data_IF_366649493379
#
_entry.id   IF_366649493379
#
_cell.length_a   1.000
_cell.length_b   1.000
_cell.length_c   1.000
_cell.angle_alpha   90.00
_cell.angle_beta   90.00
_cell.angle_gamma   90.00
#
_symmetry.space_group_name_H-M   'P 1'
#
loop_
_entity.id
_entity.type
_entity.pdbx_description
1 polymer ?
#
# COMPACT_ATOMS: atom_id res chain seq x y z
N UNK A 1 9.41 31.59 0.19
CA UNK A 1 9.35 31.37 -0.91
C UNK A 1 10.72 30.62 -1.71
N UNK A 2 12.20 30.56 -1.44
CA UNK A 2 12.91 29.92 -1.83
C UNK A 2 12.87 28.66 -1.19
N UNK A 3 12.35 28.43 0.37
CA UNK A 3 12.17 26.93 0.44
C UNK A 3 11.10 25.91 0.07
N UNK A 4 10.24 26.68 -0.59
CA UNK A 4 9.06 26.12 -0.75
C UNK A 4 9.26 24.91 -2.28
N UNK A 5 10.13 26.35 -3.03
CA UNK A 5 10.57 26.09 -4.33
C UNK A 5 11.31 24.31 -4.59
N UNK A 6 12.41 24.23 -3.10
CA UNK A 6 12.95 23.58 -3.21
C UNK A 6 12.11 22.15 -3.14
N UNK A 7 11.29 22.21 -1.89
CA UNK A 7 10.58 21.03 -1.92
C UNK A 7 9.62 20.79 -2.50
N UNK A 8 9.42 21.46 -4.08
CA UNK A 8 8.50 20.94 -4.77
C UNK A 8 9.74 20.34 -5.82
N UNK A 9 10.78 20.85 -5.84
CA UNK A 9 11.66 20.32 -6.80
C UNK A 9 11.96 18.76 -6.47
N UNK A 10 12.39 18.72 -4.96
CA UNK A 10 12.78 17.82 -4.59
C UNK A 10 11.32 16.42 -4.19
N UNK A 11 9.91 16.89 -4.27
CA UNK A 11 9.32 15.65 -4.84
C UNK A 11 8.99 15.44 -5.94
N UNK A 12 9.22 16.28 -7.25
CA UNK A 12 9.28 15.99 -8.71
C UNK A 12 10.90 14.91 -8.51
N UNK A 13 11.94 14.99 -7.86
CA UNK A 13 12.62 14.06 -8.36
C UNK A 13 12.93 13.16 -7.58
N UNK A 14 12.23 13.03 -6.87
CA UNK A 14 11.73 11.92 -6.26
C UNK A 14 10.95 10.54 -6.63
N UNK A 15 10.24 11.36 -7.76
CA UNK A 15 9.22 10.71 -8.54
C UNK A 15 10.13 10.06 -9.77
N UNK A 16 11.18 10.41 -10.32
CA UNK A 16 11.65 10.75 -11.65
C UNK A 16 12.95 9.58 -11.32
N UNK A 17 13.40 9.93 -10.05
CA UNK A 17 14.93 9.51 -9.66
C UNK A 17 14.93 7.77 -9.77
N UNK A 18 16.31 7.73 -10.17
CA UNK A 18 16.64 6.14 -9.49
C UNK A 18 17.13 6.02 -8.32
N UNK A 19 17.64 4.48 -8.14
CA UNK A 19 17.98 4.51 -6.48
C UNK A 19 19.21 5.40 -5.84
N UNK A 20 20.22 5.44 -6.85
CA UNK A 20 21.47 6.67 -5.75
C UNK A 20 21.21 7.90 -5.80
N UNK A 21 20.60 8.78 -6.79
CA UNK A 21 20.03 9.57 -7.02
C UNK A 21 18.95 10.01 -5.95
N UNK A 22 17.87 8.67 -5.46
CA UNK A 22 17.12 8.94 -4.50
C UNK A 22 17.33 9.33 -2.98
N UNK A 23 18.39 8.71 -2.85
CA UNK A 23 19.16 8.81 -1.45
C UNK A 23 19.83 10.10 -1.08
N UNK A 24 20.47 11.14 -2.10
CA UNK A 24 21.30 11.92 -2.00
C UNK A 24 19.85 12.99 -1.90
N UNK A 25 18.66 13.25 -2.47
CA UNK A 25 17.46 13.79 -2.48
C UNK A 25 16.36 13.63 -0.94
N UNK A 26 16.82 12.65 -0.71
CA UNK A 26 16.09 12.31 0.62
C UNK A 26 16.93 12.94 1.75
N UNK A 27 17.86 12.18 1.88
CA UNK A 27 19.21 13.01 2.84
C UNK A 27 19.02 14.89 2.56
N UNK A 28 18.61 15.63 1.65
CA UNK A 28 18.51 16.92 1.19
C UNK A 28 17.46 17.25 1.84
N UNK A 29 16.35 16.47 1.48
CA UNK A 29 14.91 16.79 2.30
C UNK A 29 14.80 16.54 3.62
N UNK A 30 15.60 15.78 3.89
CA UNK A 30 15.46 15.59 5.40
C UNK A 30 16.40 16.60 6.56
N UNK A 31 17.63 17.02 6.01
CA UNK A 31 17.99 18.32 6.36
C UNK A 31 17.05 19.74 6.00
N UNK A 32 16.43 20.00 4.99
CA UNK A 32 15.50 20.67 5.09
C UNK A 32 13.92 20.34 6.09
N UNK A 33 13.57 19.45 5.96
CA UNK A 33 12.77 19.29 7.08
C UNK A 33 12.55 19.62 8.32
N UNK A 34 14.34 19.36 8.98
CA UNK A 34 14.19 19.13 10.57
C UNK A 34 14.72 20.98 10.71
N UNK A 35 15.14 21.68 9.38
CA UNK A 35 15.27 22.90 9.67
C UNK A 35 13.84 24.08 9.49
N UNK A 36 13.17 23.31 9.04
CA UNK A 36 11.89 23.97 8.50
C UNK A 36 10.91 24.07 10.17
N UNK A 37 11.12 25.81 10.72
CA UNK A 37 10.15 25.33 12.11
C UNK A 37 9.25 26.88 11.25
N UNK A 38 9.30 27.39 9.77
CA UNK A 38 8.57 28.60 9.31
C UNK A 38 7.77 28.55 8.04
N UNK A 39 7.27 27.53 8.17
CA UNK A 39 5.88 27.25 7.09
C UNK A 39 4.94 27.38 7.37
N UNK A 40 3.91 28.29 6.98
CA UNK A 40 2.46 28.44 7.31
C UNK A 40 1.69 27.46 6.78
N UNK A 41 0.80 26.66 7.63
CA UNK A 41 -0.07 25.90 7.27
C UNK A 41 -0.85 26.09 6.20
N UNK A 42 -0.96 26.52 5.00
CA UNK A 42 -1.45 26.41 3.80
C UNK A 42 -0.36 25.84 2.47
N UNK A 43 0.90 26.65 3.02
CA UNK A 43 2.22 26.52 1.80
C UNK A 43 2.49 24.57 2.59
N UNK A 44 2.20 24.01 3.83
CA UNK A 44 2.67 22.67 4.21
C UNK A 44 1.74 21.82 3.36
N UNK A 45 0.52 22.24 3.61
CA UNK A 45 -0.63 21.26 2.87
C UNK A 45 -0.07 20.71 1.48
N UNK A 46 -0.01 22.20 0.58
CA UNK A 46 0.81 21.84 -0.88
C UNK A 46 1.81 21.21 -1.31
N UNK A 47 2.43 21.21 0.20
CA UNK A 47 4.28 20.63 -0.14
C UNK A 47 3.77 19.01 0.58
N UNK A 48 3.20 18.77 1.45
CA UNK A 48 3.17 17.05 1.83
C UNK A 48 1.71 16.59 0.87
N UNK A 49 1.25 17.43 -0.03
CA UNK A 49 0.06 16.89 -0.63
C UNK A 49 1.18 16.26 -1.92
N UNK A 50 2.17 16.68 -2.53
CA UNK A 50 3.20 16.56 -3.53
C UNK A 50 4.30 15.40 -2.72
N UNK A 51 4.89 16.03 -1.72
CA UNK A 51 6.27 14.86 -0.68
C UNK A 51 5.53 13.36 -0.44
N UNK A 52 4.12 13.44 0.02
CA UNK A 52 3.75 12.11 0.99
C UNK A 52 4.06 11.07 -0.47
N UNK A 53 2.92 11.11 -1.86
CA UNK A 53 3.03 10.29 -2.39
C UNK A 53 4.02 9.60 -2.98
N UNK A 54 5.40 10.55 -3.18
CA UNK A 54 6.89 10.59 -3.68
C UNK A 54 7.46 9.45 -2.57
N UNK A 55 7.23 9.85 -1.11
CA UNK A 55 7.75 8.66 -0.28
C UNK A 55 7.10 7.76 0.09
N UNK A 56 5.87 8.15 0.00
CA UNK A 56 5.41 6.35 -0.04
C UNK A 56 5.61 5.36 -1.00
N UNK A 57 5.87 6.07 -2.53
CA UNK A 57 6.36 5.41 -3.73
C UNK A 57 7.11 4.55 -3.25
N UNK A 58 8.59 5.75 -2.87
CA UNK A 58 9.51 4.88 -2.70
C UNK A 58 9.80 4.13 -1.19
N UNK A 59 9.44 4.21 -0.37
CA UNK A 59 9.29 3.35 0.78
C UNK A 59 8.60 1.67 -0.09
N UNK A 60 7.56 1.80 -1.13
CA UNK A 60 7.24 0.76 -1.81
C UNK A 60 7.94 0.04 -2.33
N UNK A 61 8.51 0.88 -3.37
CA UNK A 61 9.61 0.16 -4.45
C UNK A 61 10.93 0.20 -4.75
N UNK A 62 11.16 1.25 -3.35
CA UNK A 62 12.68 1.01 -3.89
C UNK A 62 12.86 -0.46 -3.27
N UNK A 63 14.06 -0.70 -3.80
CA UNK A 63 15.24 -1.84 -3.60
C UNK A 63 16.40 -1.46 -2.68
N UNK A 64 16.86 -0.91 -1.95
CA UNK A 64 17.98 -0.06 -1.60
C UNK A 64 17.41 -0.18 -0.14
N UNK A 65 17.11 -0.21 0.82
CA UNK A 65 17.05 -0.05 2.64
C UNK A 65 17.25 1.02 2.85
N UNK A 66 18.06 1.89 2.78
CA UNK A 66 18.63 3.27 3.28
C UNK A 66 17.78 3.55 2.78
N UNK A 67 17.10 4.07 1.13
CA UNK A 67 16.12 4.78 0.33
C UNK A 67 14.75 4.69 1.19
N UNK A 68 14.57 3.36 1.41
CA UNK A 68 12.95 2.96 2.22
C UNK A 68 13.32 3.98 3.68
N UNK A 69 14.08 3.68 4.31
CA UNK A 69 14.39 4.17 5.85
C UNK A 69 14.39 5.88 5.79
N UNK A 70 15.47 6.11 5.16
CA UNK A 70 15.22 7.81 4.62
C UNK A 70 14.14 8.22 4.60
N UNK A 71 12.75 7.72 3.72
CA UNK A 71 11.87 8.30 3.13
C UNK A 71 10.58 8.24 4.26
N UNK A 72 11.00 7.05 5.22
CA UNK A 72 10.35 6.81 6.30
C UNK A 72 10.55 7.38 7.13
N UNK A 73 11.57 8.33 7.77
CA UNK A 73 12.11 9.72 8.48
C UNK A 73 11.64 10.76 8.03
N UNK A 74 11.51 11.14 6.62
CA UNK A 74 11.26 12.66 6.12
C UNK A 74 9.77 12.15 6.23
N UNK A 75 9.08 11.15 5.94
CA UNK A 75 7.51 10.96 6.45
C UNK A 75 7.10 11.44 7.70
N UNK A 76 7.90 10.64 8.71
CA UNK A 76 7.81 10.65 10.29
C UNK A 76 8.35 12.48 10.74
N UNK A 77 8.86 13.05 9.42
CA UNK A 77 9.52 14.41 10.23
C UNK A 77 8.28 15.82 9.63
N UNK A 78 7.15 14.98 8.57
CA UNK A 78 6.39 15.47 8.34
C UNK A 78 5.13 16.12 9.46
N UNK A 79 5.29 14.74 10.43
CA UNK A 79 4.46 14.80 11.16
C UNK A 79 2.94 14.26 11.14
N UNK A 80 1.92 14.53 11.66
CA UNK A 80 0.85 14.23 11.03
C UNK A 80 -0.29 15.57 10.25
N UNK A 81 -0.87 14.62 9.16
CA UNK A 81 -1.23 14.98 7.98
C UNK A 81 -2.47 14.64 8.06
N UNK A 82 -3.42 15.95 8.08
CA UNK A 82 -4.87 15.57 7.92
C UNK A 82 -5.72 15.61 6.10
N UNK A 83 -5.81 13.93 6.06
CA UNK A 83 -5.75 13.43 4.40
C UNK A 83 -6.57 14.34 3.85
N UNK A 84 -8.01 15.06 4.54
CA UNK A 84 -8.80 15.83 4.08
C UNK A 84 -8.30 17.19 3.64
N UNK A 85 -7.50 17.48 3.91
CA UNK A 85 -7.32 19.16 4.17
C UNK A 85 -5.85 19.07 2.87
N UNK A 86 -5.22 18.04 2.94
CA UNK A 86 -4.31 17.52 1.40
C UNK A 86 -5.21 17.52 0.29
N UNK A 87 -6.22 16.64 0.14
CA UNK A 87 -7.06 16.48 -0.67
C UNK A 87 -7.67 17.52 -1.24
N UNK A 88 -8.30 18.63 -0.25
CA UNK A 88 -8.99 19.67 -0.97
C UNK A 88 -7.61 21.11 -1.42
N UNK A 89 -6.59 20.67 -1.11
CA UNK A 89 -5.42 21.61 -1.40
C UNK A 89 -5.23 21.21 -3.20
N UNK A 90 -4.95 19.78 -3.50
CA UNK A 90 -4.71 18.96 -4.66
C UNK A 90 -6.07 19.29 -5.20
N UNK A 91 -7.51 19.16 -4.97
CA UNK A 91 -8.63 19.85 -5.66
C UNK A 91 -8.66 21.14 -5.86
N UNK A 92 -8.08 21.88 -5.50
CA UNK A 92 -7.56 23.46 -5.68
C UNK A 92 -6.80 23.68 -6.94
N UNK A 93 -5.79 22.70 -7.27
CA UNK A 93 -4.74 22.88 -8.23
C UNK A 93 -5.24 22.38 -9.63
N UNK A 94 -5.87 21.31 -9.65
CA UNK A 94 -6.69 20.86 -11.06
C UNK A 94 -8.32 21.05 -10.74
N UNK A 95 -8.64 22.33 -11.83
CA UNK A 95 -10.09 22.19 -11.72
C UNK A 95 -10.94 20.69 -11.99
N UNK A 96 -11.30 20.27 -11.19
CA UNK A 96 -11.74 19.19 -10.88
C UNK A 96 -12.69 18.90 -10.03
N UNK A 97 -14.00 18.53 -10.46
CA UNK A 97 -14.91 18.18 -9.49
C UNK A 97 -14.73 17.83 -8.04
N UNK A 98 -15.24 18.67 -7.03
CA UNK A 98 -15.01 18.37 -5.62
C UNK A 98 -15.78 17.00 -5.12
N UNK A 99 -16.85 16.50 -5.52
CA UNK A 99 -17.93 15.61 -5.61
C UNK A 99 -16.87 13.88 -5.49
N UNK A 100 -15.87 13.61 -6.26
CA UNK A 100 -14.66 12.54 -6.36
C UNK A 100 -13.52 12.71 -4.94
N UNK A 101 -13.66 12.71 -3.80
CA UNK A 101 -12.76 13.02 -3.26
C UNK A 101 -11.64 11.29 -3.13
N UNK A 102 -11.37 10.84 -4.47
CA UNK A 102 -10.27 10.47 -4.44
C UNK A 102 -9.43 10.09 -2.91
N UNK A 103 -9.21 8.81 -2.54
CA UNK A 103 -8.23 8.75 -1.42
C UNK A 103 -6.58 9.16 -2.46
N UNK A 104 -5.98 10.18 -2.19
CA UNK A 104 -5.03 10.49 -2.34
C UNK A 104 -4.18 9.48 -2.88
N UNK A 105 -4.02 8.57 -1.84
CA UNK A 105 -2.82 7.58 -1.66
C UNK A 105 -3.66 5.88 -2.55
N UNK A 106 -4.15 6.09 -2.84
CA UNK A 106 -5.23 4.80 -3.26
C UNK A 106 -5.31 4.36 -4.83
N UNK A 107 -4.56 3.75 -5.53
CA UNK A 107 -5.03 3.08 -6.71
C UNK A 107 -6.21 3.16 -6.64
N UNK A 108 -6.85 3.25 -7.69
CA UNK A 108 -8.42 2.65 -7.93
C UNK A 108 -8.69 1.88 -8.77
N UNK A 109 -9.40 0.88 -9.13
CA UNK A 109 -10.04 0.59 -10.34
C UNK A 109 -8.87 -0.75 -10.69
N UNK A 110 -8.46 -0.75 -11.75
CA UNK A 110 -7.57 -1.68 -12.00
C UNK A 110 -6.36 -1.83 -11.75
N UNK A 111 -5.57 -0.85 -11.68
CA UNK A 111 -4.69 -0.52 -11.76
C UNK A 111 -3.97 -1.00 -9.75
N UNK A 112 -4.89 -0.68 -9.16
CA UNK A 112 -4.87 -1.52 -7.27
C UNK A 112 -5.13 -3.11 -7.77
N UNK A 113 -5.92 -3.44 -8.47
CA UNK A 113 -5.80 -5.22 -8.55
C UNK A 113 -4.38 -6.18 -8.88
N UNK A 114 -3.73 -5.16 -10.26
CA UNK A 114 -2.71 -5.33 -11.40
C UNK A 114 -1.86 -5.74 -9.62
N UNK A 115 -1.70 -4.13 -9.40
CA UNK A 115 -0.08 -3.95 -7.90
C UNK A 115 -0.71 -5.40 -7.31
N UNK A 116 -1.93 -5.62 -6.61
CA UNK A 116 -1.92 -6.29 -5.68
C UNK A 116 -1.46 -7.85 -6.22
N UNK A 117 -1.77 -8.23 -7.30
CA UNK A 117 -1.42 -9.91 -7.79
C UNK A 117 0.22 -9.58 -8.13
N UNK A 118 0.87 -8.85 -8.83
CA UNK A 118 2.36 -8.65 -9.29
C UNK A 118 3.03 -8.76 -7.53
N UNK A 119 2.46 -8.21 -6.20
CA UNK A 119 3.22 -8.33 -5.17
C UNK A 119 3.20 -9.22 -4.83
N UNK A 120 1.69 -9.63 -4.67
CA UNK A 120 1.43 -11.36 -3.86
C UNK A 120 2.43 -12.36 -4.78
N UNK A 121 2.32 -12.32 -6.33
CA UNK A 121 3.40 -13.07 -7.04
C UNK A 121 4.75 -13.08 -6.48
N UNK A 122 5.79 -11.68 -6.04
CA UNK A 122 6.43 -11.79 -5.30
C UNK A 122 6.65 -12.40 -4.48
N UNK A 123 5.80 -12.25 -3.15
CA UNK A 123 5.44 -12.28 -1.85
C UNK A 123 5.29 -13.62 -1.80
N UNK A 124 4.74 -14.74 -2.78
CA UNK A 124 4.85 -15.83 -2.29
C UNK A 124 5.74 -16.56 -3.00
N UNK A 125 6.65 -16.40 -4.47
CA UNK A 125 7.58 -16.89 -4.36
C UNK A 125 8.87 -16.81 -3.32
N UNK A 126 8.57 -16.14 -2.24
CA UNK A 126 9.87 -15.93 -1.31
C UNK A 126 9.53 -17.15 -0.14
N UNK A 127 8.08 -17.39 0.22
CA UNK A 127 7.43 -18.15 0.99
C UNK A 127 8.38 -19.59 0.68
N UNK A 128 9.34 -19.73 1.77
CA UNK A 128 10.00 -21.53 1.67
C UNK A 128 8.91 -22.53 2.99
N UNK A 129 8.02 -21.95 3.83
CA UNK A 129 7.28 -22.86 4.60
C UNK A 129 6.28 -23.58 3.64
N UNK A 130 6.24 -24.71 4.01
CA UNK A 130 5.33 -25.45 2.95
C UNK A 130 3.75 -25.43 3.65
N UNK A 131 3.67 -24.58 4.90
CA UNK A 131 2.28 -24.58 5.36
C UNK A 131 1.79 -23.25 4.63
N UNK A 132 2.74 -22.23 5.24
CA UNK A 132 2.08 -20.77 4.33
C UNK A 132 1.98 -20.97 2.83
N UNK A 133 2.94 -21.99 1.93
CA UNK A 133 2.51 -21.71 0.69
C UNK A 133 1.42 -22.40 -0.03
N UNK A 134 0.53 -23.27 0.52
CA UNK A 134 -0.70 -23.86 0.85
C UNK A 134 -1.38 -22.70 1.30
N UNK A 135 -1.81 -21.85 2.28
CA UNK A 135 -2.29 -21.06 2.51
C UNK A 135 -2.64 -19.98 1.92
N UNK A 136 -1.09 -19.45 1.77
CA UNK A 136 -1.34 -18.42 0.35
C UNK A 136 -1.66 -19.04 -0.82
N UNK A 137 -1.37 -20.07 -1.55
CA UNK A 137 -2.19 -20.24 -2.95
C UNK A 137 -3.20 -20.26 -2.86
N UNK A 138 -4.06 -20.79 -1.72
CA UNK A 138 -5.39 -20.78 -1.43
C UNK A 138 -6.00 -19.17 -1.27
N UNK A 139 -5.31 -18.49 -0.73
CA UNK A 139 -5.56 -17.24 -0.52
C UNK A 139 -5.76 -16.28 -2.20
N UNK A 140 -4.32 -16.83 -2.69
CA UNK A 140 -4.09 -15.77 -3.86
C UNK A 140 -4.72 -16.77 -5.09
N UNK A 141 -5.59 -18.23 -5.22
CA UNK A 141 -6.58 -18.44 -5.88
C UNK A 141 -7.63 -18.40 -5.87
N UNK A 142 -8.47 -17.68 -4.37
CA UNK A 142 -9.64 -16.74 -3.74
C UNK A 142 -9.51 -15.98 -4.57
N UNK A 143 -8.54 -14.96 -4.61
CA UNK A 143 -8.87 -13.72 -5.36
C UNK A 143 -8.85 -13.62 -6.84
N UNK A 144 -7.67 -14.70 -7.24
CA UNK A 144 -7.93 -14.71 -8.61
C UNK A 144 -9.22 -15.17 -9.71
N UNK A 145 -10.04 -16.09 -8.57
CA UNK A 145 -11.29 -16.45 -9.25
C UNK A 145 -12.30 -15.39 -8.54
N UNK A 146 -12.71 -14.74 -7.90
CA UNK A 146 -13.31 -13.06 -7.59
C UNK A 146 -12.89 -12.26 -8.54
N UNK A 147 -11.69 -12.01 -9.08
CA UNK A 147 -11.43 -11.05 -10.03
C UNK A 147 -11.59 -11.24 -11.45
N UNK A 148 -10.71 -12.73 -11.70
CA UNK A 148 -10.74 -12.59 -13.29
C UNK A 148 -11.90 -14.62 -13.35
N UNK A 149 -12.78 -14.79 -12.47
CA UNK A 149 -13.77 -15.62 -12.47
C UNK A 149 -13.17 -16.93 -12.65
N UNK A 150 -14.07 -18.18 -12.65
CA UNK A 150 -13.37 -19.30 -12.79
C UNK A 150 -13.30 -19.81 -13.70
N UNK A 151 -14.42 -19.27 -14.60
CA UNK A 151 -14.46 -20.04 -15.95
C UNK A 151 -14.59 -18.76 -16.96
N UNK A 152 -15.05 -17.70 -16.86
CA UNK A 152 -15.42 -16.68 -17.51
C UNK A 152 -14.18 -15.67 -18.25
N UNK A 153 -14.36 -15.04 -19.10
CA UNK A 153 -13.16 -14.22 -20.22
C UNK A 153 -13.67 -13.07 -19.71
N UNK A 154 -14.52 -12.64 -18.52
CA UNK A 154 -14.86 -11.51 -18.57
C UNK A 154 -13.76 -10.08 -17.51
N UNK A 155 -12.92 -10.56 -17.27
CA UNK A 155 -11.62 -9.65 -17.11
C UNK A 155 -10.25 -10.38 -17.98
N UNK A 156 -10.63 -10.69 -18.67
CA UNK A 156 -9.04 -11.33 -18.96
C UNK A 156 -8.19 -10.50 -19.22
N UNK A 157 -8.46 -8.99 -19.32
CA UNK A 157 -7.76 -8.16 -19.84
C UNK A 157 -6.88 -7.56 -18.39
N UNK A 158 -7.57 -7.71 -17.36
CA UNK A 158 -6.33 -7.48 -16.63
C UNK A 158 -5.95 -8.67 -16.13
N UNK A 159 -5.87 -9.66 -16.39
CA UNK A 159 -4.82 -11.32 -16.89
C UNK A 159 -3.54 -10.74 -17.78
N UNK A 160 -4.40 -9.74 -18.73
CA UNK A 160 -2.97 -9.64 -19.78
C UNK A 160 -2.11 -8.18 -19.33
N UNK A 161 -2.23 -7.28 -18.83
CA UNK A 161 -1.96 -6.66 -17.71
C UNK A 161 -0.59 -6.58 -16.60
N UNK A 162 -0.98 -8.07 -16.30
CA UNK A 162 0.17 -8.33 -15.43
C UNK A 162 1.67 -8.90 -16.29
N UNK A 163 2.95 -8.72 -15.39
CA UNK A 163 4.10 -8.63 -16.08
C UNK A 163 4.19 -10.37 -16.34
N UNK A 164 4.97 -10.68 -17.56
CA UNK A 164 5.39 -11.71 -17.70
C UNK A 164 5.50 -12.92 -16.52
N UNK A 165 6.69 -12.68 -15.42
CA UNK A 165 6.55 -13.19 -14.35
C UNK A 165 5.61 -13.48 -13.65
N UNK A 166 4.78 -12.59 -13.13
CA UNK A 166 3.91 -12.68 -12.34
C UNK A 166 2.69 -14.03 -12.86
N UNK A 167 2.29 -13.57 -14.21
CA UNK A 167 1.53 -14.48 -15.05
C UNK A 167 1.98 -16.07 -15.08
N UNK A 168 3.24 -16.25 -15.09
CA UNK A 168 4.09 -17.21 -14.92
C UNK A 168 3.93 -17.92 -13.62
N UNK A 169 4.28 -17.06 -12.69
CA UNK A 169 4.11 -17.64 -11.02
C UNK A 169 2.64 -18.32 -10.36
N UNK A 170 1.29 -16.98 -10.98
CA UNK A 170 0.31 -17.67 -10.70
C UNK A 170 -0.75 -18.18 -11.75
N UNK A 171 0.16 -18.20 -12.78
CA UNK A 171 -0.86 -19.22 -14.37
C UNK A 171 -1.27 -20.81 -13.18
N UNK A 172 -0.63 -21.60 -12.79
CA UNK A 172 -1.19 -22.54 -12.08
C UNK A 172 -2.34 -22.41 -10.77
N UNK A 173 -1.89 -21.39 -10.23
CA UNK A 173 -3.19 -21.13 -9.14
C UNK A 173 -4.46 -20.59 -9.61
N UNK A 174 -4.44 -20.01 -10.95
CA UNK A 174 -5.56 -20.04 -11.58
C UNK A 174 -6.60 -21.15 -11.72
N UNK A 175 -5.59 -22.02 -11.78
CA UNK A 175 -6.62 -23.32 -12.03
C UNK A 175 -6.58 -24.21 -11.36
N UNK A 176 -6.18 -23.84 -10.40
CA UNK A 176 -6.25 -24.76 -9.22
C UNK A 176 -7.13 -24.80 -8.20
N UNK A 177 -7.49 -25.85 -7.61
CA UNK A 177 -8.94 -26.27 -6.94
C UNK A 177 -8.51 -25.67 -5.29
N UNK A 178 -7.56 -25.27 -4.28
CA UNK A 178 -7.49 -25.33 -3.22
C UNK A 178 -8.13 -25.36 -1.97
N UNK A 179 -8.30 -26.08 -1.23
CA UNK A 179 -9.81 -26.33 -0.15
C UNK A 179 -9.37 -26.03 1.41
N UNK A 180 -9.62 -24.54 1.29
CA UNK A 180 -8.67 -24.86 3.27
C UNK A 180 -9.71 -25.58 4.43
N UNK A 181 -9.47 -27.08 4.66
CA UNK A 181 -10.07 -27.85 5.70
C UNK A 181 -10.06 -27.43 6.85
N UNK A 182 -9.73 -25.83 7.24
CA UNK A 182 -9.60 -25.36 8.76
C UNK A 182 -11.08 -25.37 9.27
N UNK A 183 -11.34 -25.15 10.25
CA UNK A 183 -12.68 -25.24 10.77
C UNK A 183 -12.82 -23.22 11.10
N UNK A 184 -14.10 -22.80 10.98
CA UNK A 184 -14.21 -21.74 10.99
C UNK A 184 -13.63 -21.19 12.56
N UNK A 185 -12.85 -20.03 12.60
CA UNK A 185 -12.82 -19.40 13.58
C UNK A 185 -13.71 -18.02 13.50
N UNK A 186 -14.46 -18.28 14.87
CA UNK A 186 -14.64 -16.58 15.81
C UNK A 186 -14.00 -15.29 15.56
N UNK A 187 -13.77 -14.54 14.54
CA UNK A 187 -13.47 -13.13 14.52
C UNK A 187 -13.23 -12.19 15.33
N UNK A 188 -12.37 -11.93 16.55
CA UNK A 188 -12.17 -11.10 17.58
C UNK A 188 -13.40 -9.26 17.09
N UNK A 189 -14.10 -9.45 18.24
CA UNK A 189 -14.75 -8.21 17.93
C UNK A 189 -14.40 -7.40 18.85
N UNK A 190 -13.82 -7.46 19.60
CA UNK A 190 -12.56 -5.95 20.25
C UNK A 190 -12.04 -5.19 19.80
N UNK A 191 -11.70 -3.78 19.77
CA UNK A 191 -10.81 -3.39 19.12
C UNK A 191 -8.81 -3.62 19.97
N UNK A 192 -8.26 -3.64 19.01
CA UNK A 192 -6.66 -4.26 19.60
C UNK A 192 -6.61 -2.93 20.37
N UNK A 193 -6.30 -2.89 21.53
CA UNK A 193 -5.62 -1.94 22.16
C UNK A 193 -3.94 -2.43 21.98
N UNK A 194 -3.25 -1.67 21.98
CA UNK A 194 -1.32 -1.76 22.44
C UNK A 194 -1.58 -2.37 23.83
N UNK A 195 -1.20 -3.65 24.03
CA UNK A 195 -0.96 -4.09 25.07
C UNK A 195 -2.01 -5.14 25.91
N UNK A 196 -2.83 -5.34 24.15
CA UNK A 196 -4.11 -6.60 24.86
C UNK A 196 -3.27 -8.19 25.39
N UNK A 197 -4.05 -8.71 26.04
CA UNK A 197 -3.11 -10.45 26.14
C UNK A 197 -2.69 -10.76 24.97
N UNK A 198 -3.53 -10.61 23.53
CA UNK A 198 -3.54 -10.75 22.42
C UNK A 198 -2.62 -10.67 21.73
N UNK A 199 -1.99 -9.37 21.74
CA UNK A 199 -0.72 -8.91 21.59
C UNK A 199 0.37 -8.90 21.75
N UNK A 200 1.50 -9.79 21.92
CA UNK A 200 2.77 -9.18 21.85
C UNK A 200 3.54 -8.38 21.10
N UNK A 201 3.34 -8.69 20.40
CA UNK A 201 4.57 -7.46 19.00
C UNK A 201 3.62 -6.88 18.30
N UNK A 202 4.54 -6.13 17.08
CA UNK A 202 3.86 -5.99 15.98
C UNK A 202 2.74 -6.36 15.24
N UNK A 203 3.51 -7.63 15.12
CA UNK A 203 2.96 -8.19 14.14
C UNK A 203 1.51 -9.20 14.11
N UNK A 204 1.60 -9.26 15.84
CA UNK A 204 0.45 -9.94 16.33
C UNK A 204 -0.88 -8.62 16.42
N UNK A 205 -0.51 -7.70 16.89
CA UNK A 205 -1.18 -6.55 16.61
C UNK A 205 -1.46 -6.48 15.69
N UNK A 206 -0.71 -6.13 14.24
CA UNK A 206 -1.47 -5.67 13.05
C UNK A 206 -2.40 -7.04 12.27
N UNK A 207 -1.90 -8.41 13.15
CA UNK A 207 -2.78 -9.90 12.14
C UNK A 207 -4.08 -9.56 12.90
N UNK A 208 -4.41 -8.59 14.62
CA UNK A 208 -5.42 -8.80 15.34
C UNK A 208 -6.42 -7.76 14.52
N UNK A 209 -5.70 -5.99 14.66
CA UNK A 209 -6.31 -5.35 13.84
C UNK A 209 -6.72 -5.27 12.25
N UNK A 210 -6.25 -5.92 11.34
CA UNK A 210 -6.88 -6.97 10.45
C UNK A 210 -7.84 -7.49 10.01
N UNK A 211 -7.97 -8.28 10.97
CA UNK A 211 -9.45 -9.69 11.52
C UNK A 211 -10.61 -8.94 12.12
N UNK A 212 -10.26 -7.41 12.78
CA UNK A 212 -11.54 -6.76 13.34
C UNK A 212 -11.57 -6.19 12.03
N UNK A 213 -10.71 -5.05 11.05
CA UNK A 213 -11.42 -4.52 10.10
C UNK A 213 -12.00 -5.39 9.23
N UNK A 214 -11.36 -6.60 8.78
CA UNK A 214 -12.49 -7.29 7.79
C UNK A 214 -13.89 -7.86 8.26
N UNK A 215 -13.57 -8.12 9.65
CA UNK A 215 -14.95 -8.55 10.40
C UNK A 215 -16.21 -8.14 10.75
N UNK A 216 -15.50 -6.07 9.90
CA UNK A 216 -16.87 -4.81 10.19
C UNK A 216 -16.74 -4.98 8.36
N UNK A 217 -16.56 -5.52 7.30
CA UNK A 217 -16.64 -5.24 6.13
C UNK A 217 -17.63 -6.62 5.55
N UNK A 218 -17.81 -7.40 6.36
CA UNK A 218 -17.79 -8.74 5.57
C UNK A 218 -19.51 -8.56 6.14
N UNK A 219 -20.68 -8.52 5.09
CA UNK A 219 -21.68 -8.99 5.34
C UNK A 219 -21.32 -10.45 3.69
N UNK A 220 -21.46 -11.29 4.13
CA UNK A 220 -21.58 -12.81 3.68
C UNK A 220 -20.28 -13.41 3.41
N UNK A 221 -18.88 -13.05 2.71
CA UNK A 221 -18.02 -13.99 2.29
C UNK A 221 -16.42 -13.41 2.36
N UNK A 222 -16.08 -13.02 3.78
CA UNK A 222 -14.92 -12.70 4.32
C UNK A 222 -14.44 -13.90 5.16
N UNK A 223 -14.84 -14.87 5.33
CA UNK A 223 -14.92 -15.92 6.25
C UNK A 223 -13.18 -16.82 5.65
N UNK A 224 -12.68 -16.62 4.58
CA UNK A 224 -11.69 -17.43 4.02
C UNK A 224 -10.10 -16.83 4.31
N UNK A 225 -10.15 -15.63 4.90
CA UNK A 225 -8.52 -15.54 5.00
C UNK A 225 -8.15 -15.41 6.06
N UNK A 226 -6.79 -16.47 6.01
CA UNK A 226 -5.85 -16.90 7.46
C UNK A 226 -4.60 -16.53 7.12
N UNK A 227 -4.02 -15.63 7.83
CA UNK A 227 -2.10 -15.34 7.71
C UNK A 227 -1.78 -15.91 9.05
#
# INVERSE_FOLDING_TARGET
MESETVFHACASLLKESYEEVGEVILHKLLNMLNKCSELTDSSFDSIAAELVPSLLQIIRKSSLVECRYLASLALGSLGAIDPGRIGLSLARSNNGDQHNVRFVFVDSGEQFYIELLERAAVAFSGVLDASMQVECSYSIQTVLQELLGKHSSENSHLWDLLSEQCQNSLSMLRKSNFILHKPFQQLPSKRPIIECEQVKDFRSWLNLWYKITAAKVGDSFFYSFHF
#
